data_IF_993884526213
#
_entry.id   IF_993884526213
#
_cell.length_a   1.000
_cell.length_b   1.000
_cell.length_c   1.000
_cell.angle_alpha   90.00
_cell.angle_beta   90.00
_cell.angle_gamma   90.00
#
_symmetry.space_group_name_H-M   'P 1'
#
loop_
_entity.id
_entity.type
_entity.pdbx_description
1 polymer ?
#
# COMPACT_ATOMS: atom_id res chain seq x y z
N UNK A 1 -21.03 4.67 17.73
CA UNK A 1 -21.33 3.89 16.02
C UNK A 1 -20.05 3.09 16.45
N UNK A 2 -19.81 1.49 15.73
CA UNK A 2 -19.45 0.65 16.31
C UNK A 2 -19.01 0.10 14.85
N UNK A 3 -17.77 0.89 15.54
CA UNK A 3 -16.74 0.62 13.96
C UNK A 3 -16.23 -0.77 13.93
N UNK A 4 -16.79 -1.63 13.31
CA UNK A 4 -16.34 -2.91 13.50
C UNK A 4 -16.24 -3.66 11.73
N UNK A 5 -14.89 -3.26 11.08
CA UNK A 5 -14.12 -3.42 10.30
C UNK A 5 -13.65 -2.42 9.13
N UNK A 6 -12.53 -1.92 9.60
CA UNK A 6 -11.96 -0.85 9.24
C UNK A 6 -10.07 -1.00 9.36
N UNK A 7 -9.77 -2.16 9.69
CA UNK A 7 -8.36 -2.39 10.11
C UNK A 7 -7.59 -1.67 9.06
N UNK A 8 -6.84 -0.88 9.32
CA UNK A 8 -5.89 -0.22 8.34
C UNK A 8 -5.04 -0.85 7.93
N UNK A 9 -4.44 -0.99 6.66
CA UNK A 9 -2.65 -1.76 6.96
C UNK A 9 -1.81 -1.04 7.07
N UNK A 10 -2.53 0.21 7.79
CA UNK A 10 -0.82 0.97 8.37
C UNK A 10 -0.61 0.19 9.32
N UNK A 11 1.21 0.70 9.56
CA UNK A 11 1.78 -0.39 10.13
C UNK A 11 1.97 -0.33 11.52
N UNK A 12 1.89 -1.02 12.48
CA UNK A 12 2.38 -0.99 13.65
C UNK A 12 3.71 -0.21 14.46
N UNK A 13 5.00 -0.37 12.96
CA UNK A 13 5.80 0.30 13.46
C UNK A 13 6.08 0.37 11.72
N UNK A 14 6.69 1.45 11.66
CA UNK A 14 7.37 1.93 10.70
C UNK A 14 8.71 0.85 10.15
N UNK A 15 8.69 1.13 9.09
CA UNK A 15 10.25 0.69 8.39
C UNK A 15 11.19 1.31 7.96
N UNK A 16 12.52 1.20 8.96
CA UNK A 16 13.46 2.28 8.89
C UNK A 16 13.96 2.39 7.22
N UNK A 17 14.30 3.60 7.13
CA UNK A 17 14.08 4.14 5.31
C UNK A 17 15.44 4.90 5.51
N UNK A 18 16.07 5.04 6.49
CA UNK A 18 17.20 6.26 6.88
C UNK A 18 18.34 6.48 5.91
N UNK A 19 18.49 5.04 5.64
CA UNK A 19 19.78 4.74 4.72
C UNK A 19 19.50 3.98 3.38
N UNK A 20 18.39 4.04 3.52
CA UNK A 20 17.99 3.43 1.73
C UNK A 20 17.64 4.36 0.55
N UNK A 21 17.98 3.97 -0.32
CA UNK A 21 18.16 5.15 -1.47
C UNK A 21 17.28 4.74 -2.53
N UNK A 22 16.09 5.10 -3.08
CA UNK A 22 14.59 5.04 -3.64
C UNK A 22 14.83 5.77 -4.98
N UNK A 23 14.58 4.94 -6.28
CA UNK A 23 14.28 4.92 -7.31
C UNK A 23 13.05 4.59 -7.92
N UNK A 24 12.75 4.95 -8.92
CA UNK A 24 11.77 4.90 -9.60
C UNK A 24 11.68 5.63 -11.13
N UNK A 25 11.23 4.44 -12.27
CA UNK A 25 11.18 4.46 -13.55
C UNK A 25 9.44 4.81 -13.93
N UNK A 26 8.19 4.96 -13.55
CA UNK A 26 7.51 5.35 -13.10
C UNK A 26 6.97 6.28 -13.04
N UNK A 27 5.75 6.58 -14.00
CA UNK A 27 4.77 8.25 -13.56
C UNK A 27 4.17 8.00 -12.56
N UNK A 28 4.25 8.91 -11.84
CA UNK A 28 3.01 8.87 -10.35
C UNK A 28 2.07 9.95 -10.81
N UNK A 29 1.00 9.62 -10.77
CA UNK A 29 -0.13 10.73 -10.77
C UNK A 29 0.03 11.55 -9.67
N UNK A 30 -0.47 12.83 -9.56
CA UNK A 30 -0.84 13.49 -8.41
C UNK A 30 -2.64 13.41 -8.15
N UNK A 31 -3.33 13.04 -9.13
CA UNK A 31 -4.88 13.19 -8.79
C UNK A 31 -5.33 11.57 -7.82
N UNK A 32 -6.08 11.97 -7.54
CA UNK A 32 -6.74 11.32 -6.48
C UNK A 32 -7.93 10.34 -6.89
N UNK A 33 -8.52 9.27 -6.56
CA UNK A 33 -9.96 8.62 -6.97
C UNK A 33 -11.03 8.25 -6.25
N UNK A 34 -12.13 8.11 -6.30
CA UNK A 34 -13.10 7.39 -5.53
C UNK A 34 -12.48 5.43 -6.00
N UNK A 35 -12.57 5.37 -4.86
CA UNK A 35 -12.39 3.57 -5.48
C UNK A 35 -13.59 2.91 -4.23
N UNK A 36 -14.37 1.87 -5.06
CA UNK A 36 -15.23 0.94 -3.88
C UNK A 36 -14.76 0.45 -2.75
N UNK A 37 -15.40 0.51 -1.81
CA UNK A 37 -15.41 -0.68 -0.05
C UNK A 37 -16.35 -2.10 -0.60
N UNK A 38 -15.54 -3.15 -0.30
CA UNK A 38 -16.55 -4.28 -0.30
C UNK A 38 -16.81 -4.62 0.63
N UNK A 39 -17.65 -5.15 1.07
CA UNK A 39 -18.10 -6.46 2.25
C UNK A 39 -18.42 -8.08 1.49
N UNK A 40 -16.58 -8.32 1.52
CA UNK A 40 -16.65 -9.79 1.14
C UNK A 40 -17.49 -10.93 2.06
N UNK A 41 -18.65 -11.59 1.47
CA UNK A 41 -19.03 -12.67 2.10
C UNK A 41 -18.53 -13.80 1.53
N UNK A 42 -18.77 -15.09 1.88
CA UNK A 42 -18.40 -16.57 1.59
C UNK A 42 -18.84 -17.01 -0.03
N UNK A 43 -19.80 -16.25 -0.01
CA UNK A 43 -20.29 -16.87 -1.89
C UNK A 43 -20.23 -15.38 -2.40
N UNK A 44 -20.41 -13.99 -2.28
CA UNK A 44 -20.73 -12.79 -2.98
C UNK A 44 -19.57 -11.79 -2.14
N UNK A 45 -19.28 -11.28 -3.26
CA UNK A 45 -19.11 -9.83 -2.73
C UNK A 45 -20.21 -8.46 -3.02
N UNK A 46 -20.31 -7.98 -1.84
CA UNK A 46 -20.91 -6.50 -2.09
C UNK A 46 -20.67 -5.10 -1.64
N UNK A 47 -20.78 -4.26 -2.26
CA UNK A 47 -20.55 -2.73 -2.84
C UNK A 47 -21.14 -2.47 -1.59
N UNK A 48 -20.09 -1.19 -0.67
CA UNK A 48 -20.51 -0.86 0.86
C UNK A 48 -20.45 0.74 0.49
N UNK A 49 -19.29 1.45 -0.18
CA UNK A 49 -19.79 2.63 -0.06
C UNK A 49 -18.24 2.91 -1.14
N UNK A 50 -18.59 4.11 -1.90
CA UNK A 50 -17.03 4.59 -2.85
C UNK A 50 -16.13 5.66 -1.42
N UNK A 51 -14.72 5.40 -1.47
CA UNK A 51 -13.83 6.26 -0.57
C UNK A 51 -13.01 7.35 -1.43
N UNK A 52 -12.74 8.16 -1.25
CA UNK A 52 -11.43 9.01 -1.68
C UNK A 52 -10.32 8.28 -1.27
N UNK A 53 -9.44 7.90 -2.58
CA UNK A 53 -8.33 6.78 -1.97
C UNK A 53 -7.39 8.31 -2.18
N UNK A 54 -5.88 8.00 -1.42
CA UNK A 54 -4.91 8.73 -1.99
C UNK A 54 -4.17 8.81 -3.78
N UNK A 55 -3.47 9.69 -3.86
CA UNK A 55 -3.03 9.72 -5.21
C UNK A 55 -1.65 8.74 -5.41
N UNK A 56 -1.44 7.91 -6.35
CA UNK A 56 -0.27 7.37 -6.43
C UNK A 56 0.68 8.02 -6.03
N UNK A 57 1.15 9.25 -6.13
CA UNK A 57 2.30 9.71 -5.52
C UNK A 57 2.43 10.17 -3.99
N UNK A 58 1.35 10.22 -3.02
CA UNK A 58 0.98 10.24 -2.05
C UNK A 58 1.24 9.02 -1.42
N UNK A 59 0.78 7.73 -2.26
CA UNK A 59 1.03 6.78 -1.67
C UNK A 59 2.56 6.30 -1.63
N UNK A 60 3.38 6.59 -3.04
CA UNK A 60 4.55 6.66 -3.09
C UNK A 60 5.22 7.35 -2.17
N UNK A 61 4.90 8.38 -1.59
CA UNK A 61 5.63 8.99 -0.44
C UNK A 61 4.97 8.14 1.22
N UNK A 62 4.51 7.17 1.37
CA UNK A 62 4.15 6.70 1.83
C UNK A 62 4.98 5.60 2.31
N UNK A 63 5.50 4.52 1.24
CA UNK A 63 6.52 3.95 0.85
C UNK A 63 7.75 4.78 1.30
N UNK A 64 8.04 5.60 0.61
CA UNK A 64 9.47 6.37 0.75
C UNK A 64 9.72 6.73 2.59
N UNK A 65 8.34 6.81 3.42
CA UNK A 65 8.53 7.13 4.60
C UNK A 65 8.68 5.72 5.51
N UNK A 66 8.33 4.82 5.04
CA UNK A 66 8.76 3.30 5.61
C UNK A 66 7.01 3.19 6.09
N UNK A 67 6.10 3.32 5.12
CA UNK A 67 4.65 3.73 6.14
C UNK A 67 4.14 2.24 5.62
N UNK A 68 5.37 1.19 6.20
CA UNK A 68 4.27 -0.32 5.94
C UNK A 68 5.15 -0.91 7.01
N UNK A 69 4.63 -2.19 7.20
CA UNK A 69 5.07 -3.00 8.31
C UNK A 69 6.21 -3.37 7.65
N UNK A 70 7.58 -3.91 8.89
CA UNK A 70 8.91 -4.04 8.52
C UNK A 70 8.63 -5.76 8.07
N UNK A 71 9.30 -5.93 6.75
CA UNK A 71 9.72 -6.75 5.83
C UNK A 71 11.03 -7.41 6.35
N UNK A 72 11.97 -6.57 6.90
CA UNK A 72 13.18 -7.24 7.09
C UNK A 72 14.01 -5.85 7.35
N UNK A 73 15.23 -6.08 7.46
CA UNK A 73 16.66 -4.77 7.87
C UNK A 73 16.70 -4.63 6.95
N UNK A 74 16.62 -3.24 6.23
CA UNK A 74 17.81 -2.44 5.65
C UNK A 74 19.04 -2.05 5.67
N UNK A 75 19.94 -2.18 4.65
CA UNK A 75 21.56 -2.14 5.07
C UNK A 75 21.55 -0.39 4.39
N UNK A 76 22.75 0.28 4.76
CA UNK A 76 23.45 1.54 4.47
C UNK A 76 23.50 1.07 2.85
N UNK A 77 22.97 1.89 1.94
CA UNK A 77 23.58 1.60 0.83
C UNK A 77 22.78 0.60 -0.16
N UNK A 78 21.73 0.32 0.21
CA UNK A 78 20.40 -0.60 0.19
C UNK A 78 20.06 0.44 -0.97
N UNK A 79 19.24 -0.15 -2.15
CA UNK A 79 18.93 0.20 -3.46
C UNK A 79 17.47 -0.33 -3.42
N UNK A 80 15.94 0.60 -3.58
CA UNK A 80 14.86 0.05 -4.05
C UNK A 80 14.58 0.73 -5.34
N UNK A 81 14.11 -0.12 -6.30
CA UNK A 81 13.56 0.47 -7.44
C UNK A 81 12.60 0.04 -7.43
N UNK A 82 11.68 1.17 -7.30
CA UNK A 82 9.90 0.86 -8.34
C UNK A 82 9.67 0.57 -9.48
N UNK A 83 9.22 -0.12 -10.10
CA UNK A 83 9.13 -0.62 -11.19
C UNK A 83 7.41 -0.80 -11.55
N UNK A 84 6.65 -0.87 -11.15
CA UNK A 84 5.49 -0.78 -11.69
C UNK A 84 4.43 -0.33 -10.11
N UNK A 85 3.05 -0.16 -10.24
CA UNK A 85 2.33 -0.50 -9.28
C UNK A 85 1.29 -0.82 -9.97
N UNK A 86 0.20 -0.94 -8.75
CA UNK A 86 -1.37 -1.55 -8.94
C UNK A 86 -2.39 -1.20 -8.23
N UNK A 87 -3.75 -0.86 -8.49
CA UNK A 87 -4.73 -0.80 -7.19
C UNK A 87 -5.29 -2.27 -6.90
N UNK A 88 -5.04 -2.75 -5.58
CA UNK A 88 -5.73 -4.00 -5.59
C UNK A 88 -6.28 -3.76 -4.05
N UNK A 89 -7.07 -4.96 -3.37
CA UNK A 89 -7.72 -4.97 -2.43
C UNK A 89 -7.21 -5.81 -1.20
N UNK A 90 -7.33 -5.28 0.17
CA UNK A 90 -7.05 -6.09 1.42
C UNK A 90 -8.28 -5.87 1.79
N UNK A 91 -8.70 -7.50 2.58
CA UNK A 91 -9.62 -7.82 3.02
C UNK A 91 -9.40 -8.10 4.63
N UNK A 92 -9.81 -7.19 5.37
CA UNK A 92 -9.94 -7.17 7.25
C UNK A 92 -10.40 -8.49 7.15
N UNK A 93 -9.83 -8.78 8.93
CA UNK A 93 -10.69 -10.01 9.52
C UNK A 93 -12.13 -9.97 9.76
N UNK A 94 -12.74 -8.67 9.43
CA UNK A 94 -14.21 -8.67 9.61
C UNK A 94 -15.01 -9.21 7.78
N UNK A 95 -13.87 -9.05 6.83
CA UNK A 95 -14.51 -9.43 5.71
C UNK A 95 -14.67 -8.10 4.92
N UNK A 96 -14.08 -6.54 5.25
CA UNK A 96 -14.48 -5.22 4.61
C UNK A 96 -12.71 -5.50 3.65
N UNK A 97 -13.23 -5.37 2.64
CA UNK A 97 -12.03 -5.18 1.71
C UNK A 97 -11.70 -3.60 0.88
N UNK A 98 -10.61 -3.08 1.74
CA UNK A 98 -10.14 -1.85 1.63
C UNK A 98 -9.25 -1.51 0.34
N UNK A 99 -9.38 -0.46 -0.88
CA UNK A 99 -8.25 -0.41 -1.48
C UNK A 99 -6.72 -0.06 -0.95
N UNK A 100 -6.27 -0.71 -1.57
CA UNK A 100 -4.57 -0.34 -1.56
C UNK A 100 -3.57 -0.01 -3.02
N UNK A 101 -2.59 0.51 -2.68
CA UNK A 101 -1.40 0.53 -3.61
C UNK A 101 -0.76 -0.58 -3.80
N UNK A 102 0.00 -1.60 -4.85
CA UNK A 102 0.53 -2.33 -4.59
C UNK A 102 1.66 -2.14 -5.32
N UNK A 103 3.04 -1.73 -5.21
CA UNK A 103 3.99 -1.38 -5.20
C UNK A 103 4.91 -2.38 -5.69
N UNK A 104 6.03 -2.61 -7.13
CA UNK A 104 6.50 -3.62 -7.41
C UNK A 104 7.92 -3.31 -6.82
N UNK A 105 9.02 -3.68 -5.92
CA UNK A 105 10.05 -3.01 -5.38
C UNK A 105 10.92 -4.30 -5.80
N UNK A 106 11.93 -3.68 -6.24
CA UNK A 106 13.49 -4.76 -6.72
C UNK A 106 14.31 -3.79 -5.44
N UNK A 107 14.88 -4.57 -4.79
CA UNK A 107 15.95 -4.63 -4.15
C UNK A 107 17.37 -4.92 -4.34
N UNK A 108 18.33 -3.80 -4.51
CA UNK A 108 19.64 -3.76 -4.98
C UNK A 108 19.64 -4.77 -6.25
N UNK A 109 18.99 -4.68 -7.49
CA UNK A 109 18.92 -5.40 -8.96
C UNK A 109 18.44 -7.04 -8.69
N UNK A 110 18.23 -7.51 -7.46
CA UNK A 110 18.02 -8.93 -7.29
C UNK A 110 16.70 -9.82 -6.81
N UNK A 111 16.15 -9.21 -5.70
CA UNK A 111 15.05 -9.42 -4.81
C UNK A 111 13.84 -8.95 -4.91
N UNK A 112 12.90 -9.29 -5.64
CA UNK A 112 11.76 -8.39 -6.01
C UNK A 112 10.58 -8.94 -4.75
N UNK A 113 9.68 -7.96 -4.55
CA UNK A 113 8.74 -7.82 -3.88
C UNK A 113 7.22 -7.12 -4.11
N UNK A 114 6.12 -7.52 -3.61
CA UNK A 114 5.23 -6.26 -3.91
C UNK A 114 5.14 -5.95 -2.70
N UNK A 115 4.75 -4.41 -2.26
CA UNK A 115 4.72 -3.93 -1.33
C UNK A 115 3.17 -3.28 -1.27
N UNK A 116 2.29 -3.79 -0.41
CA UNK A 116 1.21 -3.35 -0.06
C UNK A 116 1.64 -2.04 1.09
N UNK A 117 0.66 -0.70 0.21
CA UNK A 117 -0.02 0.32 1.05
C UNK A 117 -1.32 0.64 1.31
N UNK A 118 -1.40 1.42 2.25
CA UNK A 118 -2.94 1.55 2.49
C UNK A 118 -3.19 2.99 1.41
N UNK A 119 -4.09 2.80 0.63
CA UNK A 119 -4.67 3.53 -0.23
C UNK A 119 -5.23 4.81 0.57
N UNK A 120 -5.93 4.60 2.08
CA UNK A 120 -6.82 5.59 2.24
C UNK A 120 -6.30 7.05 2.87
N UNK A 121 -7.03 8.16 2.55
CA UNK A 121 -6.42 9.41 2.53
C UNK A 121 -6.68 9.95 3.91
#
# INVERSE_FOLDING_TARGET
MKEFGNMPIDPITKTDMSHVTIKTSIELKDEGKKMPVYKDFVTKKSHVRDVEILSPKEAFQKLKQGDFDPIGSFKAGDTLFITKYNIDYYTDTKGFSQPIYVFEVQLNDKNIWSQPISAKK
#
